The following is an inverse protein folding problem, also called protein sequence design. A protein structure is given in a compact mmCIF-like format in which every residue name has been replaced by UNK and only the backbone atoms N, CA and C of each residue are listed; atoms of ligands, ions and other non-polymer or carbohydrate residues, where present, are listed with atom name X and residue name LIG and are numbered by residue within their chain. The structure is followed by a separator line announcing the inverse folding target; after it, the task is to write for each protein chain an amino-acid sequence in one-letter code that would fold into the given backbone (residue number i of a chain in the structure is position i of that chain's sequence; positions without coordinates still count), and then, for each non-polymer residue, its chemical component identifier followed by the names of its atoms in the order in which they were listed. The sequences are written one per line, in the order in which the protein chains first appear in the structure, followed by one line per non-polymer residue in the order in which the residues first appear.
data_IF_651909395745
#
_entry.id   IF_651909395745
#
_cell.length_a   1.000
_cell.length_b   1.000
_cell.length_c   1.000
_cell.angle_alpha   90.00
_cell.angle_beta   90.00
_cell.angle_gamma   90.00
#
_symmetry.space_group_name_H-M   'P 1'
#
loop_
_entity.id
_entity.type
_entity.pdbx_description
1 polymer ?
#
# COMPACT_ATOMS: atom_id res chain seq x y z
N UNK A 1 60.16 48.32 -30.35
CA UNK A 1 60.26 47.48 -31.57
C UNK A 1 60.30 46.22 -31.35
N UNK A 2 60.03 45.42 -32.23
CA UNK A 2 59.72 43.74 -32.05
C UNK A 2 58.42 43.58 -31.62
N UNK A 3 57.25 43.15 -32.48
CA UNK A 3 57.17 41.75 -32.97
C UNK A 3 56.90 40.84 -31.91
N UNK A 4 55.15 40.22 -32.44
CA UNK A 4 54.83 39.11 -32.21
C UNK A 4 55.66 37.39 -32.43
N UNK A 5 54.95 36.10 -32.35
CA UNK A 5 53.66 35.78 -31.92
C UNK A 5 54.15 34.49 -30.92
N UNK A 6 53.05 33.43 -30.76
CA UNK A 6 53.03 32.18 -30.90
C UNK A 6 53.82 31.12 -29.83
N UNK A 7 53.15 30.13 -29.04
CA UNK A 7 53.37 28.92 -29.31
C UNK A 7 52.60 28.19 -28.06
N UNK A 8 51.48 27.31 -28.00
CA UNK A 8 50.64 26.20 -27.47
C UNK A 8 51.76 25.78 -26.49
N UNK A 9 51.46 25.14 -25.21
CA UNK A 9 51.48 24.13 -24.41
C UNK A 9 50.79 23.89 -22.76
N UNK A 10 49.59 23.82 -22.75
CA UNK A 10 48.99 22.38 -23.17
C UNK A 10 50.06 21.52 -22.15
N UNK A 11 49.71 21.95 -21.05
CA UNK A 11 49.63 20.76 -19.77
C UNK A 11 48.90 20.62 -18.76
N UNK A 12 47.53 20.13 -19.15
CA UNK A 12 47.26 19.64 -17.64
C UNK A 12 47.81 18.57 -16.81
N UNK A 13 48.19 19.18 -15.52
CA UNK A 13 48.34 18.19 -14.39
C UNK A 13 47.18 17.31 -14.29
N UNK A 14 47.38 16.44 -14.71
CA UNK A 14 46.56 15.00 -14.22
C UNK A 14 45.52 14.84 -13.01
N UNK A 15 44.71 15.20 -13.01
CA UNK A 15 43.67 14.91 -11.84
C UNK A 15 43.92 13.51 -11.63
N UNK A 16 44.23 13.99 -10.64
CA UNK A 16 44.35 12.11 -10.01
C UNK A 16 42.95 11.59 -9.81
N UNK A 17 42.35 10.77 -10.83
CA UNK A 17 41.42 9.79 -10.45
C UNK A 17 41.80 8.93 -9.65
N UNK A 18 41.66 9.28 -8.18
CA UNK A 18 41.22 8.30 -7.03
C UNK A 18 40.16 7.98 -7.16
N UNK A 19 40.14 7.01 -8.22
CA UNK A 19 38.71 6.18 -7.82
C UNK A 19 38.44 5.31 -6.64
N UNK A 20 37.57 6.09 -5.77
CA UNK A 20 37.19 6.12 -4.59
C UNK A 20 36.16 5.41 -5.03
N UNK A 21 35.97 4.27 -5.03
CA UNK A 21 34.46 3.74 -5.24
C UNK A 21 33.59 4.29 -4.44
N UNK A 22 33.01 4.71 -5.35
CA UNK A 22 31.36 4.99 -4.58
C UNK A 22 31.08 4.18 -4.19
N UNK A 23 31.03 4.52 -2.42
CA UNK A 23 30.03 3.95 -1.55
C UNK A 23 28.79 4.06 -2.29
N UNK A 24 28.39 2.76 -2.77
CA UNK A 24 27.25 2.11 -2.75
C UNK A 24 26.60 2.88 -1.70
N UNK A 25 26.26 4.00 -0.98
CA UNK A 25 25.00 4.07 0.01
C UNK A 25 23.72 2.81 -1.17
N UNK A 26 24.09 2.08 -0.73
CA UNK A 26 22.64 1.28 -0.57
C UNK A 26 21.98 1.59 -0.17
N UNK A 27 21.10 3.02 -0.43
CA UNK A 27 19.90 3.24 0.37
C UNK A 27 19.45 2.22 0.05
N UNK A 28 19.21 1.74 1.05
CA UNK A 28 17.89 0.55 1.26
C UNK A 28 16.33 1.20 0.50
N UNK A 29 16.14 0.57 -0.25
CA UNK A 29 15.45 0.99 -0.81
C UNK A 29 13.89 0.63 -0.39
N UNK A 30 12.57 1.34 -0.06
CA UNK A 30 11.56 0.85 0.94
C UNK A 30 11.11 -0.21 0.57
N UNK A 31 10.81 -1.21 1.27
CA UNK A 31 10.10 -2.45 0.56
C UNK A 31 8.33 -1.87 0.39
N UNK A 32 7.96 -2.43 -1.04
CA UNK A 32 6.56 -2.35 -1.20
C UNK A 32 5.80 -3.86 -1.08
N UNK A 33 4.52 -3.76 -0.48
CA UNK A 33 4.28 -4.79 -0.11
C UNK A 33 2.52 -4.43 -1.05
N UNK A 34 2.24 -5.38 -1.22
CA UNK A 34 0.08 -5.07 -1.72
C UNK A 34 -0.47 -6.28 -1.21
N UNK A 35 -0.97 -5.83 -0.35
CA UNK A 35 -2.16 -6.81 0.53
C UNK A 35 -3.55 -6.25 -0.13
N UNK A 36 -4.46 -7.71 -0.67
CA UNK A 36 -5.26 -8.27 -0.92
C UNK A 36 -5.93 -9.09 0.22
N UNK A 37 -7.85 -7.96 0.23
CA UNK A 37 -8.70 -8.96 0.91
C UNK A 37 -10.05 -9.35 0.17
N UNK A 38 -10.52 -10.22 -0.08
CA UNK A 38 -12.02 -10.56 -0.69
C UNK A 38 -12.91 -11.27 -0.10
N UNK A 39 -14.03 -10.71 -0.31
CA UNK A 39 -15.10 -11.98 -0.08
C UNK A 39 -15.38 -12.41 -1.89
N UNK A 40 -14.81 -13.20 -2.36
CA UNK A 40 -15.71 -13.74 -3.54
C UNK A 40 -16.83 -14.18 -4.73
N UNK A 41 -17.51 -14.63 -2.59
CA UNK A 41 -18.87 -15.09 -3.53
C UNK A 41 -19.42 -14.81 -2.02
N UNK A 42 -20.39 -13.54 -2.71
CA UNK A 42 -21.87 -12.63 -1.10
C UNK A 42 -23.15 -13.90 -1.75
N UNK A 43 -23.43 -14.12 -0.62
CA UNK A 43 -24.99 -14.76 -1.15
C UNK A 43 -25.65 -13.69 -1.69
N UNK A 44 -26.69 -14.14 -2.68
CA UNK A 44 -27.63 -13.50 -3.78
C UNK A 44 -28.61 -12.55 -2.51
N UNK A 45 -28.81 -12.97 -1.63
CA UNK A 45 -29.66 -12.44 -0.54
C UNK A 45 -29.30 -11.80 0.41
N UNK A 46 -27.66 -11.08 0.48
CA UNK A 46 -27.09 -10.52 1.37
C UNK A 46 -27.65 -9.10 1.48
N UNK A 47 -28.13 -7.93 2.25
CA UNK A 47 -28.76 -6.68 2.34
C UNK A 47 -27.39 -6.16 2.67
N UNK A 48 -26.41 -6.22 3.82
CA UNK A 48 -25.34 -5.46 3.85
C UNK A 48 -24.16 -6.52 3.88
N UNK A 49 -22.93 -5.74 3.83
CA UNK A 49 -21.81 -6.83 3.24
C UNK A 49 -20.74 -5.94 4.06
N UNK A 50 -19.87 -6.14 4.65
CA UNK A 50 -18.74 -5.18 5.33
C UNK A 50 -17.59 -5.96 5.66
N UNK A 51 -16.55 -5.76 5.20
CA UNK A 51 -15.30 -6.19 4.92
C UNK A 51 -13.95 -4.99 5.47
N UNK A 52 -13.47 -5.52 6.48
CA UNK A 52 -12.32 -4.84 7.02
C UNK A 52 -11.07 -5.26 7.83
N UNK A 53 -10.16 -4.22 7.78
CA UNK A 53 -8.77 -4.82 8.08
C UNK A 53 -8.45 -3.12 8.82
N UNK A 54 -7.69 -4.06 10.23
CA UNK A 54 -7.23 -3.09 11.08
C UNK A 54 -5.49 -3.24 10.49
N UNK A 55 -4.65 -2.50 10.75
CA UNK A 55 -4.03 -2.18 9.98
C UNK A 55 -2.34 -2.74 11.49
N UNK A 56 -1.98 -3.54 11.22
CA UNK A 56 -0.66 -4.26 12.56
C UNK A 56 0.14 -3.17 13.17
N UNK A 57 0.09 -2.96 14.26
CA UNK A 57 1.37 -1.94 14.81
C UNK A 57 2.40 -1.45 14.33
N UNK A 58 3.02 -2.58 13.59
CA UNK A 58 4.36 -2.86 12.49
C UNK A 58 3.99 -1.91 12.05
N UNK A 59 3.20 -2.06 11.29
CA UNK A 59 2.89 -0.98 9.90
C UNK A 59 3.49 0.01 10.53
N UNK A 60 4.12 1.16 10.00
CA UNK A 60 4.84 2.37 10.40
C UNK A 60 3.64 3.61 9.95
N UNK A 61 3.00 4.40 10.62
CA UNK A 61 2.56 5.49 10.32
C UNK A 61 2.72 6.05 9.42
N UNK A 62 1.88 6.70 8.37
CA UNK A 62 2.13 6.87 7.19
C UNK A 62 2.92 5.55 5.67
N UNK A 63 2.87 4.61 6.24
CA UNK A 63 3.25 3.28 4.88
C UNK A 63 2.53 3.36 4.25
N UNK A 64 1.15 3.26 4.20
CA UNK A 64 -0.11 3.28 3.14
C UNK A 64 -0.09 4.38 2.87
N UNK A 65 0.51 3.69 1.16
CA UNK A 65 0.50 4.50 -0.19
C UNK A 65 -0.65 4.46 -0.80
N UNK A 66 -1.09 3.70 -1.06
CA UNK A 66 -2.49 3.31 -1.44
C UNK A 66 -3.48 2.41 -1.39
N UNK A 67 -4.67 2.73 -0.99
CA UNK A 67 -6.22 2.09 -1.19
C UNK A 67 -6.92 1.94 -1.99
N UNK A 68 -7.47 1.30 -2.33
CA UNK A 68 -8.58 0.82 -3.35
C UNK A 68 -9.67 0.18 -3.00
N UNK A 69 -11.03 0.26 -3.10
CA UNK A 69 -11.84 -0.86 -3.30
C UNK A 69 -12.10 -1.41 -4.69
N UNK A 70 -12.56 -2.93 -4.82
CA UNK A 70 -13.54 -3.38 -5.76
C UNK A 70 -14.31 -4.21 -5.68
N UNK A 71 -14.82 -4.63 -6.49
CA UNK A 71 -15.59 -6.11 -6.50
C UNK A 71 -16.68 -5.74 -7.89
N UNK A 72 -18.29 -6.42 -7.27
CA UNK A 72 -18.83 -6.76 -8.39
C UNK A 72 -20.37 -6.24 -7.73
N UNK A 73 -21.36 -5.31 -7.83
CA UNK A 73 -22.16 -5.03 -7.62
C UNK A 73 -23.48 -4.82 -8.87
N UNK A 74 -24.71 -5.95 -8.49
CA UNK A 74 -25.49 -6.14 -9.53
C UNK A 74 -25.04 -6.50 -10.66
N UNK A 75 -23.80 -6.98 -10.94
CA UNK A 75 -23.42 -7.59 -12.47
C UNK A 75 -22.48 -6.38 -12.53
N UNK A 76 -22.18 -5.08 -12.02
CA UNK A 76 -21.42 -3.98 -12.62
C UNK A 76 -20.00 -4.23 -11.68
N UNK A 77 -19.04 -4.23 -12.27
CA UNK A 77 -17.67 -4.53 -11.63
C UNK A 77 -17.18 -3.13 -11.37
N UNK A 78 -16.65 -2.76 -10.34
CA UNK A 78 -16.36 -1.56 -9.59
C UNK A 78 -14.76 -1.59 -9.17
N UNK A 79 -14.23 0.10 -9.39
CA UNK A 79 -13.00 -0.35 -8.94
C UNK A 79 -13.20 1.30 -8.28
N UNK A 80 -12.45 1.72 -7.10
CA UNK A 80 -12.76 3.26 -6.59
C UNK A 80 -11.05 2.88 -5.66
N UNK A 81 -10.44 4.10 -5.93
CA UNK A 81 -8.83 4.37 -5.77
C UNK A 81 -8.98 5.34 -4.81
N UNK A 82 -9.08 5.46 -3.32
CA UNK A 82 -8.86 6.15 -2.69
C UNK A 82 -7.73 7.96 -2.91
N UNK A 83 -8.42 8.64 -2.46
CA UNK A 83 -7.53 9.59 -2.17
C UNK A 83 -6.19 9.67 -0.94
N UNK A 84 -5.14 10.29 -1.00
CA UNK A 84 -4.18 10.10 -0.38
C UNK A 84 -4.53 10.88 1.29
N UNK A 85 -5.85 10.81 2.40
CA UNK A 85 -6.26 11.43 2.77
C UNK A 85 -6.21 10.37 4.33
N UNK A 86 -5.85 11.24 4.99
CA UNK A 86 -6.22 10.68 6.67
C UNK A 86 -7.14 10.11 7.12
N UNK A 87 -8.37 10.65 6.56
CA UNK A 87 -9.71 9.61 6.70
C UNK A 87 -10.49 10.30 5.73
N UNK A 88 -11.45 9.50 5.28
CA UNK A 88 -13.06 9.72 3.99
C UNK A 88 -13.39 8.28 4.32
N UNK A 89 -14.62 9.25 3.42
CA UNK A 89 -16.20 8.75 3.10
C UNK A 89 -16.18 8.56 1.53
N UNK A 90 -16.23 8.00 1.12
CA UNK A 90 -16.53 7.62 -0.68
C UNK A 90 -18.14 6.62 -0.44
N UNK A 91 -18.86 7.39 -1.68
CA UNK A 91 -20.23 6.57 -1.88
C UNK A 91 -20.44 6.47 -3.09
N UNK A 92 -20.29 5.28 -3.61
CA UNK A 92 -20.95 5.31 -5.01
C UNK A 92 -22.02 4.23 -5.29
N UNK A 93 -23.20 4.87 -5.53
CA UNK A 93 -24.34 3.66 -5.91
C UNK A 93 -24.63 2.87 -4.47
N UNK A 94 -24.69 2.26 -4.11
CA UNK A 94 -24.77 1.01 -2.94
C UNK A 94 -23.45 0.71 -2.44
N UNK A 95 -22.59 1.31 -2.79
CA UNK A 95 -21.20 0.84 -1.92
C UNK A 95 -20.73 2.00 -1.33
N UNK A 96 -20.31 2.05 -0.11
CA UNK A 96 -19.95 2.89 1.09
C UNK A 96 -18.54 2.56 1.17
N UNK A 97 -17.09 3.07 0.77
CA UNK A 97 -16.37 2.75 1.54
C UNK A 97 -15.77 3.74 2.73
N UNK A 98 -15.35 3.65 3.92
CA UNK A 98 -15.04 4.94 4.67
C UNK A 98 -13.71 4.22 5.46
N UNK A 99 -12.66 5.30 5.07
CA UNK A 99 -11.46 4.85 5.78
C UNK A 99 -10.98 5.68 6.90
N UNK A 100 -10.20 5.28 8.17
CA UNK A 100 -9.20 6.09 9.02
C UNK A 100 -7.78 5.84 8.74
N UNK A 101 -7.27 6.52 8.28
CA UNK A 101 -5.77 6.31 7.74
C UNK A 101 -5.38 6.90 8.70
N UNK A 102 -4.26 6.70 9.70
CA UNK A 102 -3.14 6.80 10.71
C UNK A 102 -2.86 8.18 10.77
N UNK A 103 -4.07 8.66 11.22
CA UNK A 103 -4.08 10.27 12.60
C UNK A 103 -3.00 9.33 13.62
N UNK A 104 -2.09 10.20 14.36
CA UNK A 104 -1.29 9.10 14.98
C UNK A 104 -2.29 8.69 16.32
N UNK A 105 -3.53 8.60 16.64
CA UNK A 105 -4.53 8.16 17.52
C UNK A 105 -5.66 7.61 16.95
N UNK A 106 -5.90 6.75 17.62
CA UNK A 106 -6.68 6.00 17.77
C UNK A 106 -7.47 5.00 16.79
N UNK A 107 -7.47 5.11 15.52
CA UNK A 107 -7.93 4.36 14.35
C UNK A 107 -7.14 3.89 13.44
N UNK A 108 -7.02 2.77 13.36
CA UNK A 108 -6.22 2.34 12.27
C UNK A 108 -6.85 1.25 11.27
N UNK A 109 -7.93 1.41 11.66
CA UNK A 109 -8.80 0.54 10.84
C UNK A 109 -9.60 1.16 9.55
N UNK A 110 -9.62 0.42 8.33
CA UNK A 110 -10.21 0.06 7.53
C UNK A 110 -11.47 0.15 6.57
N UNK A 111 -12.68 0.24 6.65
CA UNK A 111 -13.86 -0.23 6.67
C UNK A 111 -14.94 -0.35 4.79
N UNK A 112 -14.77 -1.81 4.12
CA UNK A 112 -15.35 -1.34 2.97
C UNK A 112 -17.18 -2.00 3.47
N UNK A 113 -18.03 -1.18 3.04
CA UNK A 113 -19.35 -1.70 3.66
C UNK A 113 -19.94 -1.54 2.15
N UNK A 114 -21.08 -2.49 1.93
CA UNK A 114 -22.29 -2.30 0.84
C UNK A 114 -23.60 -2.97 0.93
N UNK A 115 -24.21 -1.99 0.98
CA UNK A 115 -25.45 -2.29 0.75
C UNK A 115 -26.49 -3.10 -0.38
N UNK A 116 -27.05 -3.72 -0.35
CA UNK A 116 -27.77 -4.23 -1.37
C UNK A 116 -26.83 -5.67 -2.46
N UNK A 117 -26.88 -5.51 -3.59
CA UNK A 117 -26.55 -7.23 -4.28
C UNK A 117 -24.90 -6.79 -4.50
N UNK A 118 -24.30 -7.06 -3.48
CA UNK A 118 -22.91 -7.16 -3.87
C UNK A 118 -23.03 -9.15 -4.21
N UNK A 119 -22.03 -9.00 -5.01
CA UNK A 119 -21.88 -10.75 -5.79
C UNK A 119 -20.17 -10.50 -5.15
N UNK A 120 -19.47 -9.87 -5.15
CA UNK A 120 -17.75 -9.61 -4.82
C UNK A 120 -17.43 -8.53 -3.98
N UNK A 121 -16.69 -8.21 -3.05
CA UNK A 121 -15.67 -7.13 -2.58
C UNK A 121 -14.90 -7.49 -2.05
N UNK A 122 -14.01 -6.17 -2.62
CA UNK A 122 -12.43 -6.45 -2.06
C UNK A 122 -11.89 -5.24 -1.77
N UNK A 123 -10.58 -5.12 -0.98
CA UNK A 123 -9.53 -3.97 -0.53
C UNK A 123 -8.37 -4.59 -1.14
N UNK A 124 -7.61 -3.47 -1.47
CA UNK A 124 -6.48 -3.64 -1.59
C UNK A 124 -5.36 -2.52 -1.08
N UNK A 125 -4.19 -2.73 -0.25
CA UNK A 125 -3.43 -2.30 0.43
C UNK A 125 -2.10 -2.57 0.02
N UNK A 126 -1.48 -1.20 -0.82
CA UNK A 126 0.14 -0.98 -0.65
C UNK A 126 0.41 0.37 0.18
N UNK A 127 1.33 -0.72 0.87
CA UNK A 127 2.04 -0.39 2.00
C UNK A 127 3.52 -0.15 1.34
N UNK A 128 3.85 0.56 1.69
CA UNK A 128 5.35 1.07 1.90
C UNK A 128 6.32 1.03 3.29
N UNK A 129 7.20 0.14 3.78
CA UNK A 129 8.01 -0.14 4.78
C UNK A 129 9.38 1.24 4.75
N UNK A 130 9.84 2.32 5.23
CA UNK A 130 10.39 2.82 4.85
C UNK A 130 12.04 1.28 5.11
N UNK A 131 12.98 1.94 4.32
CA UNK A 131 14.20 1.55 4.90
C UNK A 131 14.72 2.09 6.17
N UNK A 132 15.53 1.05 7.55
CA UNK A 132 15.58 1.79 8.82
C UNK A 132 14.24 1.87 9.58
N UNK A 133 12.91 1.55 9.08
CA UNK A 133 11.97 1.44 10.09
C UNK A 133 12.35 0.17 10.86
N UNK A 134 12.46 0.58 12.59
CA UNK A 134 12.89 -0.08 13.97
C UNK A 134 11.76 -1.18 14.04
N UNK A 135 11.66 -2.02 13.37
CA UNK A 135 11.20 -3.40 13.87
C UNK A 135 12.31 -4.40 13.78
N UNK A 136 12.19 -4.92 14.78
CA UNK A 136 12.59 -5.92 15.65
C UNK A 136 13.34 -6.92 14.55
N UNK A 137 12.44 -7.57 13.32
CA UNK A 137 12.76 -8.18 12.09
C UNK A 137 12.85 -7.64 10.91
N UNK A 138 13.28 -8.06 10.00
CA UNK A 138 12.96 -7.75 8.81
C UNK A 138 11.61 -7.46 8.00
N UNK A 139 11.00 -6.99 7.44
CA UNK A 139 9.49 -7.14 6.65
C UNK A 139 9.84 -8.42 5.67
N UNK A 140 8.83 -9.17 5.89
CA UNK A 140 9.04 -10.46 4.94
C UNK A 140 7.38 -10.56 4.77
N UNK A 141 7.01 -10.68 3.57
CA UNK A 141 5.69 -10.52 2.68
C UNK A 141 4.68 -11.74 3.57
N UNK A 142 5.16 -12.60 3.79
CA UNK A 142 4.44 -14.08 4.17
C UNK A 142 4.25 -13.44 6.11
N UNK A 143 5.20 -13.13 6.81
CA UNK A 143 4.67 -12.49 8.04
C UNK A 143 3.66 -10.96 8.12
N UNK A 144 4.28 -10.54 7.32
CA UNK A 144 3.31 -9.34 6.79
C UNK A 144 1.19 -9.54 6.61
N UNK A 145 1.46 -10.71 5.71
CA UNK A 145 0.45 -11.15 5.23
C UNK A 145 -0.81 -12.14 5.99
N UNK A 146 0.38 -12.84 7.34
CA UNK A 146 -0.08 -13.32 8.26
C UNK A 146 -0.93 -12.79 9.01
N UNK A 147 -0.33 -11.58 9.55
CA UNK A 147 -0.55 -10.71 10.49
C UNK A 147 -2.14 -9.58 9.90
N UNK A 148 -1.68 -8.96 8.69
CA UNK A 148 -2.68 -8.56 8.19
C UNK A 148 -4.23 -9.02 7.98
N UNK A 149 -4.11 -10.42 7.77
CA UNK A 149 -5.15 -11.93 7.74
C UNK A 149 -5.57 -11.90 9.02
N UNK A 150 -4.83 -11.91 10.05
CA UNK A 150 -5.67 -12.18 11.57
C UNK A 150 -6.27 -11.05 11.80
N UNK A 151 -5.97 -9.42 11.39
CA UNK A 151 -6.34 -8.42 11.94
C UNK A 151 -8.02 -7.91 10.46
N UNK A 152 -7.84 -9.17 9.53
CA UNK A 152 -8.93 -8.67 8.75
C UNK A 152 -10.43 -9.11 8.58
N UNK A 153 -11.31 -8.79 8.88
CA UNK A 153 -12.58 -9.27 9.21
C UNK A 153 -13.59 -9.33 7.99
N UNK A 154 -14.67 -10.10 7.42
CA UNK A 154 -15.86 -9.54 7.41
C UNK A 154 -17.07 -10.23 7.54
N UNK A 155 -18.27 -9.35 7.25
CA UNK A 155 -19.39 -9.76 7.56
C UNK A 155 -20.36 -9.30 6.73
N UNK A 156 -21.23 -10.50 6.65
CA UNK A 156 -22.65 -10.53 5.81
C UNK A 156 -23.90 -10.31 6.64
N UNK A 157 -24.92 -9.56 6.92
CA UNK A 157 -25.74 -9.01 8.00
C UNK A 157 -25.62 -9.04 9.35
N UNK A 158 -24.43 -8.16 9.59
CA UNK A 158 -24.46 -8.73 11.11
C UNK A 158 -23.88 -10.09 11.59
N UNK A 159 -23.15 -11.16 10.56
CA UNK A 159 -23.08 -12.56 11.02
C UNK A 159 -21.50 -12.46 10.29
N UNK A 160 -20.14 -13.25 11.27
CA UNK A 160 -19.15 -13.74 10.55
C UNK A 160 -19.15 -13.84 9.17
N UNK A 161 -18.80 -13.64 8.02
CA UNK A 161 -18.48 -14.11 6.51
C UNK A 161 -17.77 -15.49 6.39
N UNK A 162 -18.06 -16.54 5.89
CA UNK A 162 -16.71 -17.24 5.56
C UNK A 162 -16.73 -16.99 3.65
N UNK A 163 -15.34 -17.83 3.73
CA UNK A 163 -14.81 -17.26 2.34
C UNK A 163 -14.33 -16.00 2.21
N UNK A 164 -13.73 -15.52 3.26
CA UNK A 164 -12.61 -14.31 3.10
C UNK A 164 -11.25 -14.78 2.77
N UNK A 165 -10.85 -14.48 1.46
CA UNK A 165 -9.51 -14.95 0.79
C UNK A 165 -8.74 -13.53 0.64
N UNK A 166 -7.81 -13.78 1.57
CA UNK A 166 -6.10 -12.96 1.77
C UNK A 166 -5.10 -13.27 0.72
N UNK A 167 -4.29 -12.22 0.69
CA UNK A 167 -3.29 -12.13 -0.36
C UNK A 167 -1.83 -11.15 -0.05
N UNK A 168 -0.80 -11.40 0.24
CA UNK A 168 0.19 -10.36 0.06
C UNK A 168 1.06 -10.86 -0.82
N UNK A 169 1.80 -9.81 -1.30
CA UNK A 169 2.49 -9.78 -2.36
C UNK A 169 3.52 -8.52 -2.38
N UNK A 170 5.16 -8.78 -2.54
CA UNK A 170 6.19 -7.79 -2.07
C UNK A 170 5.89 -7.36 -3.73
N UNK A 171 6.31 -5.93 -4.01
CA UNK A 171 6.41 -5.55 -5.56
C UNK A 171 7.29 -4.94 -4.95
N UNK A 172 8.24 -4.44 -6.36
CA UNK A 172 9.46 -4.39 -6.53
C UNK A 172 9.49 -2.64 -7.13
#
# INVERSE_FOLDING_TARGET
MHLRPLWLALLLPLAACSSQPARSEAGDTPARFTYHAALARVPAGATRVRLGVRLPERVPAGALRALSAYGLVGNAPFELVLPDSDSGTLEREHVRLSWQRLAASAGREIVLESRGKALELGLRLTVAVPAGARVDAPYDASALEAELAEETWAEIDARPASGLETRCVRVR
#
